data_IF_212860233825
#
_entry.id   IF_212860233825
#
_cell.length_a   1.000
_cell.length_b   1.000
_cell.length_c   1.000
_cell.angle_alpha   90.00
_cell.angle_beta   90.00
_cell.angle_gamma   90.00
#
_symmetry.space_group_name_H-M   'P 1'
#
loop_
_entity.id
_entity.type
_entity.pdbx_description
1 polymer ?
#
# COMPACT_ATOMS: atom_id res chain seq x y z
N UNK A 1 16.47 10.13 8.32
CA UNK A 1 15.30 9.35 8.93
C UNK A 1 14.43 9.23 7.29
N UNK A 2 14.03 8.35 7.02
CA UNK A 2 13.22 8.03 5.61
C UNK A 2 12.68 9.56 5.01
N UNK A 3 13.07 10.22 4.86
CA UNK A 3 12.73 11.37 3.68
C UNK A 3 14.16 11.67 3.32
N UNK A 4 15.45 11.69 3.89
CA UNK A 4 16.65 11.62 3.75
C UNK A 4 17.04 10.46 2.08
N UNK A 5 16.07 9.37 2.46
CA UNK A 5 16.45 8.46 1.56
C UNK A 5 15.29 8.79 0.01
N UNK A 6 14.59 9.24 0.07
CA UNK A 6 14.07 9.81 -1.32
C UNK A 6 14.57 11.37 -0.93
N UNK A 7 15.81 11.48 -1.62
CA UNK A 7 16.27 12.75 -1.55
C UNK A 7 15.72 13.56 -2.73
N UNK A 8 15.40 12.90 -3.68
CA UNK A 8 14.54 13.00 -5.16
C UNK A 8 12.96 14.14 -4.62
N UNK A 9 12.38 13.31 -4.12
CA UNK A 9 11.30 13.96 -3.60
C UNK A 9 10.33 14.20 -2.25
N UNK A 10 10.93 13.67 -1.64
CA UNK A 10 11.20 13.62 0.15
C UNK A 10 9.86 13.09 0.44
N UNK A 11 9.65 12.12 -0.34
CA UNK A 11 7.71 11.84 -0.50
C UNK A 11 7.79 9.85 0.12
N UNK A 12 7.27 9.57 1.24
CA UNK A 12 6.77 8.31 1.43
C UNK A 12 5.90 7.46 1.07
N UNK A 13 5.26 6.04 0.69
CA UNK A 13 6.31 5.54 1.06
C UNK A 13 7.79 4.95 0.41
N UNK A 14 8.94 4.80 0.65
CA UNK A 14 9.89 4.16 0.45
C UNK A 14 10.01 3.31 0.90
N UNK A 15 10.61 1.94 0.20
CA UNK A 15 10.17 0.46 0.61
C UNK A 15 12.59 0.02 0.00
N UNK A 16 13.09 -0.87 1.41
CA UNK A 16 13.67 -0.51 1.46
C UNK A 16 14.17 -2.50 0.93
N UNK A 17 14.65 -3.04 -0.10
CA UNK A 17 15.33 -4.02 0.43
C UNK A 17 16.57 -4.64 -0.53
N UNK A 18 17.02 -5.42 0.46
CA UNK A 18 18.64 -5.81 -0.08
C UNK A 18 19.87 -4.70 -1.02
N UNK A 19 19.29 -3.42 0.33
CA UNK A 19 19.96 -2.40 0.30
C UNK A 19 19.54 -1.58 -0.88
N UNK A 20 18.76 -1.96 -1.45
CA UNK A 20 18.36 -0.85 -2.97
C UNK A 20 17.04 -0.08 -1.87
N UNK A 21 17.06 0.95 -2.82
CA UNK A 21 15.94 2.15 -2.38
C UNK A 21 15.33 2.08 -3.50
N UNK A 22 13.45 1.70 -3.54
CA UNK A 22 12.61 1.82 -4.07
C UNK A 22 11.79 3.03 -3.55
N UNK A 23 11.41 4.23 -4.80
CA UNK A 23 10.45 4.73 -4.27
C UNK A 23 9.14 5.24 -4.90
N UNK A 24 8.28 6.02 -4.87
CA UNK A 24 7.19 5.90 -5.27
C UNK A 24 5.81 5.11 -5.10
N UNK A 25 4.80 5.22 -4.88
CA UNK A 25 3.71 4.20 -3.91
C UNK A 25 3.23 3.18 -4.78
N UNK A 26 3.05 3.26 -6.57
CA UNK A 26 2.69 2.35 -7.37
C UNK A 26 3.91 1.71 -7.79
N UNK A 27 5.21 2.05 -7.95
CA UNK A 27 6.23 1.45 -8.47
C UNK A 27 6.52 0.53 -6.93
N UNK A 28 6.20 0.58 -6.01
CA UNK A 28 6.72 -0.02 -4.73
C UNK A 28 5.37 -1.36 -4.42
N UNK A 29 3.66 -0.79 -5.33
CA UNK A 29 2.98 -2.02 -5.39
C UNK A 29 3.58 -3.11 -5.88
N UNK A 30 4.06 -2.53 -7.75
CA UNK A 30 4.29 -3.29 -8.30
C UNK A 30 5.30 -4.19 -8.13
N UNK A 31 6.64 -3.93 -7.58
CA UNK A 31 7.60 -4.41 -6.80
C UNK A 31 7.50 -5.49 -6.24
N UNK A 32 6.49 -5.19 -5.21
CA UNK A 32 6.20 -5.93 -4.09
C UNK A 32 5.71 -7.14 -5.24
N UNK A 33 4.43 -7.11 -5.63
CA UNK A 33 3.58 -8.03 -6.85
C UNK A 33 5.05 -8.75 -7.72
N UNK A 34 5.75 -8.04 -8.03
CA UNK A 34 6.58 -9.23 -8.98
C UNK A 34 7.56 -10.02 -7.63
N UNK A 35 8.01 -9.57 -7.13
CA UNK A 35 8.82 -10.24 -6.01
C UNK A 35 7.99 -11.20 -4.91
N UNK A 36 7.15 -10.89 -4.78
CA UNK A 36 6.09 -11.89 -4.01
C UNK A 36 5.04 -12.65 -4.57
N UNK A 37 4.55 -12.55 -5.84
CA UNK A 37 3.36 -13.26 -6.52
C UNK A 37 3.28 -14.70 -6.08
N UNK A 38 4.28 -15.01 -5.71
CA UNK A 38 4.11 -16.65 -5.54
C UNK A 38 3.52 -17.53 -4.43
N UNK A 39 3.01 -16.03 -3.13
CA UNK A 39 2.04 -16.29 -2.30
C UNK A 39 0.92 -16.26 -2.19
N UNK A 40 0.60 -14.97 -2.53
CA UNK A 40 -0.59 -14.14 -2.62
C UNK A 40 -0.29 -12.95 -3.45
N UNK A 41 -0.98 -13.30 -4.95
CA UNK A 41 -0.59 -12.01 -6.13
C UNK A 41 -1.38 -10.85 -5.84
N UNK A 42 -0.93 -9.83 -5.39
CA UNK A 42 -1.61 -8.50 -5.32
C UNK A 42 -2.57 -8.10 -6.50
N UNK A 43 -1.91 -8.33 -7.76
CA UNK A 43 -2.87 -7.83 -9.21
C UNK A 43 -3.01 -9.32 -9.66
N UNK A 44 -4.48 -9.22 -10.66
CA UNK A 44 -4.42 -10.50 -11.02
C UNK A 44 -3.78 -10.56 -12.63
N UNK A 45 -3.40 -12.31 -12.46
CA UNK A 45 -2.35 -12.50 -13.41
C UNK A 45 -3.01 -12.46 -14.70
N UNK A 46 -4.20 -12.40 -15.12
CA UNK A 46 -4.64 -11.86 -16.32
C UNK A 46 -3.77 -10.40 -16.95
N UNK A 47 -3.47 -10.39 -17.74
CA UNK A 47 -2.73 -9.51 -18.38
C UNK A 47 -4.11 -8.01 -18.66
N UNK A 48 -5.26 -8.08 -19.14
CA UNK A 48 -5.71 -6.95 -19.17
C UNK A 48 -6.60 -6.59 -18.20
N UNK A 49 -6.97 -7.55 -17.17
CA UNK A 49 -7.49 -7.24 -15.99
C UNK A 49 -6.40 -6.29 -14.91
N UNK A 50 -5.27 -7.21 -14.81
CA UNK A 50 -4.02 -6.49 -14.16
C UNK A 50 -3.93 -4.78 -15.00
N UNK A 51 -4.17 -4.76 -16.16
CA UNK A 51 -3.74 -3.26 -16.49
C UNK A 51 -5.03 -2.73 -16.18
N UNK A 52 -6.33 -2.88 -16.37
CA UNK A 52 -7.33 -2.28 -15.77
C UNK A 52 -7.21 -1.79 -14.10
N UNK A 53 -6.39 -3.08 -13.60
CA UNK A 53 -6.39 -2.65 -11.82
C UNK A 53 -5.64 -1.56 -11.54
N UNK A 54 -4.21 -1.53 -12.55
CA UNK A 54 -3.83 -0.50 -12.68
C UNK A 54 -3.81 1.08 -12.90
N UNK A 55 -4.85 1.11 -14.01
CA UNK A 55 -5.49 2.11 -14.60
C UNK A 55 -6.09 2.95 -13.12
N UNK A 56 -7.39 1.81 -12.46
CA UNK A 56 -7.51 2.29 -11.64
C UNK A 56 -6.65 2.77 -10.40
N UNK A 57 -5.93 2.31 -10.13
CA UNK A 57 -5.05 3.00 -8.97
C UNK A 57 -4.29 3.99 -9.51
N UNK A 58 -4.04 4.55 -10.73
CA UNK A 58 -3.81 6.01 -11.02
C UNK A 58 -4.85 6.63 -11.41
N UNK A 59 -5.46 6.30 -11.71
CA UNK A 59 -6.84 7.68 -11.61
C UNK A 59 -7.10 7.58 -10.20
N UNK A 60 -7.34 6.96 -9.30
CA UNK A 60 -7.52 7.28 -8.08
C UNK A 60 -6.39 8.23 -6.87
N UNK A 61 -4.71 8.56 -7.44
CA UNK A 61 -3.76 8.71 -7.39
C UNK A 61 -3.76 10.03 -8.24
N UNK A 62 -4.67 10.36 -9.12
CA UNK A 62 -4.11 11.40 -9.84
C UNK A 62 -5.77 12.47 -9.77
N UNK A 63 -6.93 12.11 -9.61
CA UNK A 63 -8.23 12.31 -9.81
C UNK A 63 -8.21 13.00 -8.52
N UNK A 64 -7.91 12.09 -7.43
CA UNK A 64 -8.58 11.98 -6.15
C UNK A 64 -7.46 12.44 -5.35
N UNK A 65 -6.57 12.46 -5.90
CA UNK A 65 -4.78 12.96 -5.41
C UNK A 65 -5.08 14.23 -3.78
N UNK A 66 -6.11 15.05 -3.86
CA UNK A 66 -6.54 16.00 -3.05
C UNK A 66 -7.14 15.45 -1.91
N UNK A 67 -8.05 14.45 -1.99
CA UNK A 67 -8.90 13.72 -0.81
C UNK A 67 -7.98 12.56 -0.16
N UNK A 68 -6.70 12.16 -1.06
CA UNK A 68 -5.97 11.61 -0.59
C UNK A 68 -4.62 13.04 0.77
N UNK A 69 -4.89 13.29 -0.20
CA UNK A 69 -3.85 14.04 0.98
C UNK A 69 -4.79 15.01 2.14
N UNK A 70 -5.77 15.12 1.87
CA UNK A 70 -6.41 15.81 2.78
C UNK A 70 -6.92 14.12 4.31
N UNK A 71 -7.03 13.29 3.66
CA UNK A 71 -7.24 11.59 4.54
C UNK A 71 -5.69 11.64 5.30
N UNK A 72 -4.66 12.01 4.37
CA UNK A 72 -3.26 11.70 4.84
C UNK A 72 -2.90 12.79 6.09
N UNK A 73 -3.43 13.81 5.58
CA UNK A 73 -3.64 15.11 6.89
C UNK A 73 -4.83 14.95 8.13
N UNK A 74 -5.60 14.54 8.01
CA UNK A 74 -6.46 13.98 9.07
C UNK A 74 -5.93 12.96 9.97
N UNK A 75 -5.35 11.64 9.26
CA UNK A 75 -4.38 10.56 10.13
C UNK A 75 -3.46 10.88 10.50
N UNK A 76 -3.23 12.04 10.33
CA UNK A 76 -2.06 12.95 11.49
C UNK A 76 -2.98 13.54 12.50
N UNK A 77 -3.68 13.91 12.55
CA UNK A 77 -4.65 14.31 13.93
C UNK A 77 -4.78 13.06 14.90
N UNK A 78 -4.43 13.19 16.15
CA UNK A 78 -4.43 12.52 17.30
C UNK A 78 -5.68 12.05 17.76
N UNK A 79 -7.15 12.77 17.53
CA UNK A 79 -7.86 12.34 17.92
C UNK A 79 -8.66 11.36 16.63
N UNK A 80 -8.04 11.51 14.94
CA UNK A 80 -8.69 10.84 14.22
C UNK A 80 -8.22 9.86 14.59
N UNK A 81 -6.83 9.62 14.55
CA UNK A 81 -5.90 8.49 14.62
C UNK A 81 -5.87 7.19 15.70
N UNK A 82 -6.74 7.58 16.59
CA UNK A 82 -6.58 6.72 17.96
C UNK A 82 -8.49 6.58 17.61
N UNK A 83 -9.41 6.85 16.91
CA UNK A 83 -10.16 6.49 16.61
C UNK A 83 -10.42 5.40 15.55
N UNK A 84 -9.20 4.78 15.09
CA UNK A 84 -9.09 3.50 14.19
C UNK A 84 -8.15 3.04 14.89
N UNK A 85 -8.98 1.44 14.27
CA UNK A 85 -8.21 0.53 14.71
C UNK A 85 -6.76 0.16 14.59
N UNK A 86 -6.16 -0.59 15.75
CA UNK A 86 -4.86 -0.93 15.59
C UNK A 86 -4.14 -1.69 14.18
N UNK A 87 -3.38 -0.97 13.14
CA UNK A 87 -3.09 -2.24 12.41
C UNK A 87 -2.46 -3.58 12.45
N UNK A 88 -2.22 -3.69 13.59
CA UNK A 88 -1.66 -5.35 14.29
C UNK A 88 -3.11 -5.92 15.02
N UNK A 89 -4.15 -5.21 15.19
CA UNK A 89 -5.16 -5.87 15.54
C UNK A 89 -6.16 -6.30 14.79
N UNK A 90 -6.16 -5.22 13.52
CA UNK A 90 -6.59 -5.53 12.30
C UNK A 90 -6.30 -6.44 11.66
N UNK A 91 -4.86 -7.14 11.19
CA UNK A 91 -3.78 -7.72 10.87
C UNK A 91 -4.75 -9.41 11.66
N UNK A 92 -4.58 -8.93 13.26
CA UNK A 92 -4.83 -10.08 14.03
C UNK A 92 -6.25 -11.09 13.69
N UNK A 93 -7.34 -10.15 13.38
CA UNK A 93 -8.80 -10.53 12.73
C UNK A 93 -9.03 -10.86 11.95
N UNK A 94 -8.09 -10.31 10.64
CA UNK A 94 -8.15 -10.99 9.46
C UNK A 94 -7.37 -12.49 9.31
N UNK A 95 -6.34 -12.74 9.68
CA UNK A 95 -5.77 -13.82 10.07
C UNK A 95 -6.71 -14.96 11.01
N UNK A 96 -7.69 -14.47 11.57
CA UNK A 96 -8.24 -15.05 12.68
C UNK A 96 -9.43 -15.59 11.78
N UNK A 97 -9.92 -14.44 10.54
CA UNK A 97 -11.15 -14.84 10.11
C UNK A 97 -10.93 -15.92 9.03
N UNK A 98 -9.56 -15.57 8.26
CA UNK A 98 -9.10 -16.58 7.08
C UNK A 98 -9.09 -18.04 7.92
N UNK A 99 -8.85 -18.53 9.01
CA UNK A 99 -8.77 -19.30 9.86
C UNK A 99 -10.47 -19.95 9.86
N UNK A 100 -10.96 -19.06 9.63
CA UNK A 100 -12.64 -19.57 9.72
C UNK A 100 -12.98 -19.58 8.90
N UNK A 101 -12.69 -19.40 7.52
CA UNK A 101 -13.31 -19.21 6.60
C UNK A 101 -12.30 -20.25 6.14
N UNK A 102 -11.81 -21.11 5.95
CA UNK A 102 -10.79 -22.61 5.83
C UNK A 102 -10.17 -21.84 4.63
N UNK A 103 -9.13 -20.44 4.67
CA UNK A 103 -8.86 -20.46 3.18
C UNK A 103 -7.23 -20.73 3.81
N UNK A 104 -6.47 -21.32 4.28
CA UNK A 104 -5.18 -21.78 4.83
C UNK A 104 -5.03 -23.30 4.36
#
# INVERSE_FOLDING_TARGET
>A
MLLEMNPVYKKVPVLIHNGKLICESLIVVQYIDEVWNNKSPLLPSDPYQRAQSRFGLILLTTRYGKSIACCKRCMQNESVSKSLADPQEVYGFLVELRKKLGLE
#
